data_IF_283608404491
#
_entry.id   IF_283608404491
#
_cell.length_a   1.000
_cell.length_b   1.000
_cell.length_c   1.000
_cell.angle_alpha   90.00
_cell.angle_beta   90.00
_cell.angle_gamma   90.00
#
_symmetry.space_group_name_H-M   'P 1'
#
loop_
_entity.id
_entity.type
_entity.pdbx_description
1 polymer ?
#
# COMPACT_ATOMS: atom_id res chain seq x y z
N UNK A 1 14.71 -4.35 4.41
CA UNK A 1 14.01 -5.48 5.72
C UNK A 1 11.86 -4.65 5.43
N UNK A 2 12.52 -3.28 5.54
CA UNK A 2 11.03 -2.82 5.68
C UNK A 2 9.73 -3.17 4.45
N UNK A 3 10.23 -3.70 2.95
CA UNK A 3 9.20 -3.97 2.00
C UNK A 3 8.10 -5.08 2.05
N UNK A 4 9.15 -6.35 2.51
CA UNK A 4 8.49 -7.38 3.08
C UNK A 4 7.09 -7.75 3.88
N UNK A 5 7.56 -6.66 5.48
CA UNK A 5 6.43 -6.54 6.52
C UNK A 5 5.82 -5.81 6.29
N UNK A 6 5.78 -4.45 5.33
CA UNK A 6 4.83 -3.69 4.82
C UNK A 6 4.04 -3.98 3.58
N UNK A 7 4.74 -4.32 2.73
CA UNK A 7 3.94 -5.00 1.31
C UNK A 7 3.28 -6.37 1.35
N UNK A 8 3.86 -7.51 2.08
CA UNK A 8 3.77 -8.61 1.94
C UNK A 8 2.77 -8.84 2.52
N UNK A 9 3.35 -9.13 4.30
CA UNK A 9 2.58 -9.70 5.56
C UNK A 9 1.48 -8.67 6.25
N UNK A 10 1.12 -7.61 5.74
CA UNK A 10 0.07 -6.58 6.29
C UNK A 10 -0.74 -6.99 4.90
N UNK A 11 -0.54 -6.96 3.40
CA UNK A 11 -1.63 -7.04 2.51
C UNK A 11 -2.41 -8.89 2.82
N UNK A 12 -1.57 -9.79 2.78
CA UNK A 12 -1.77 -10.77 3.08
C UNK A 12 -3.30 -11.04 4.06
N UNK A 13 -3.15 -10.18 5.16
CA UNK A 13 -3.87 -10.94 6.55
C UNK A 13 -5.71 -9.97 6.11
N UNK A 14 -5.48 -8.91 5.25
CA UNK A 14 -6.69 -8.35 4.90
C UNK A 14 -7.55 -8.99 3.74
N UNK A 15 -6.96 -10.06 2.90
CA UNK A 15 -7.14 -10.58 1.60
C UNK A 15 -7.77 -12.03 2.03
N UNK A 16 -7.25 -12.79 3.22
CA UNK A 16 -7.18 -13.91 3.81
C UNK A 16 -8.96 -13.92 4.69
N UNK A 17 -8.87 -12.62 5.16
CA UNK A 17 -9.98 -12.34 5.90
C UNK A 17 -11.29 -12.34 5.28
N UNK A 18 -11.47 -11.31 4.21
CA UNK A 18 -12.48 -11.19 3.30
C UNK A 18 -12.83 -12.59 2.79
N UNK A 19 -11.73 -13.50 2.73
CA UNK A 19 -12.27 -15.05 2.20
C UNK A 19 -13.01 -15.58 3.36
N UNK A 20 -12.65 -15.55 4.42
CA UNK A 20 -12.84 -16.23 5.79
C UNK A 20 -14.35 -15.44 6.10
N UNK A 21 -14.43 -13.79 6.07
CA UNK A 21 -15.86 -13.29 6.44
C UNK A 21 -17.07 -13.87 5.65
N UNK A 22 -16.90 -14.44 4.22
CA UNK A 22 -17.78 -14.68 3.41
C UNK A 22 -18.65 -15.67 3.89
N UNK A 23 -18.13 -16.40 5.02
CA UNK A 23 -19.01 -17.94 5.34
C UNK A 23 -19.50 -18.41 6.60
N UNK A 24 -19.97 -17.59 7.69
CA UNK A 24 -20.69 -17.87 8.62
C UNK A 24 -21.82 -16.94 9.12
N UNK A 25 -22.85 -17.48 9.58
CA UNK A 25 -23.93 -17.05 10.10
C UNK A 25 -23.84 -16.33 11.73
N UNK A 26 -25.04 -15.72 11.09
CA UNK A 26 -26.46 -15.44 13.06
C UNK A 26 -25.86 -14.99 14.01
N UNK A 27 -24.30 -15.35 14.58
CA UNK A 27 -24.05 -15.08 15.88
C UNK A 27 -22.82 -14.52 15.96
N UNK A 28 -21.96 -14.15 14.57
CA UNK A 28 -21.09 -13.70 14.33
C UNK A 28 -21.05 -12.15 13.60
N UNK A 29 -22.05 -11.60 13.98
CA UNK A 29 -22.63 -10.45 12.84
C UNK A 29 -22.54 -8.97 13.44
N UNK A 30 -22.23 -9.37 15.05
CA UNK A 30 -21.75 -8.01 15.33
C UNK A 30 -19.74 -8.31 15.60
N UNK A 31 -19.13 -8.95 15.67
CA UNK A 31 -17.96 -9.26 16.05
C UNK A 31 -17.02 -8.93 14.83
N UNK A 32 -17.29 -9.89 13.57
CA UNK A 32 -16.79 -10.12 12.57
C UNK A 32 -17.16 -8.85 11.77
N UNK A 33 -17.88 -7.84 11.74
CA UNK A 33 -17.67 -6.58 10.92
C UNK A 33 -16.92 -5.78 12.33
N UNK A 34 -16.80 -5.65 13.30
CA UNK A 34 -15.95 -5.29 14.32
C UNK A 34 -14.66 -5.49 13.66
N UNK A 35 -13.96 -6.86 13.72
CA UNK A 35 -13.18 -7.25 13.33
C UNK A 35 -12.87 -6.44 11.63
N UNK A 36 -13.28 -6.74 10.81
CA UNK A 36 -13.35 -5.66 9.53
C UNK A 36 -13.25 -4.42 9.39
N UNK A 37 -13.88 -3.70 10.14
CA UNK A 37 -13.08 -2.17 11.04
C UNK A 37 -11.75 -2.36 11.08
N UNK A 38 -11.17 -3.15 12.15
CA UNK A 38 -10.28 -2.99 12.63
C UNK A 38 -9.48 -3.65 11.74
N UNK A 39 -9.17 -4.71 11.18
CA UNK A 39 -8.49 -5.31 9.72
C UNK A 39 -8.32 -4.09 8.37
N UNK A 40 -9.50 -3.27 8.55
CA UNK A 40 -9.46 -2.41 7.34
C UNK A 40 -8.25 -1.09 7.49
N UNK A 41 -8.43 -0.57 9.25
CA UNK A 41 -7.72 0.43 9.83
C UNK A 41 -6.13 -0.06 10.05
N UNK A 42 -5.25 -1.25 10.15
CA UNK A 42 -4.40 -1.51 10.08
C UNK A 42 -3.68 -1.14 8.75
N UNK A 43 -5.09 -1.96 7.63
CA UNK A 43 -4.62 -1.53 6.12
C UNK A 43 -4.53 -0.23 5.75
N UNK A 44 -5.11 0.60 6.08
CA UNK A 44 -5.29 2.12 6.00
C UNK A 44 -3.74 2.63 6.59
N UNK A 45 -3.39 2.24 7.99
CA UNK A 45 -2.20 2.98 8.39
C UNK A 45 -0.80 1.78 7.03
N UNK A 46 -1.27 0.54 6.97
CA UNK A 46 0.09 -0.13 6.19
C UNK A 46 0.22 0.91 5.10
N UNK A 47 -0.86 0.91 3.92
CA UNK A 47 -0.96 1.38 3.07
C UNK A 47 -0.27 3.41 2.87
N UNK A 48 -0.73 4.29 3.61
CA UNK A 48 0.01 5.47 4.31
C UNK A 48 1.44 5.16 5.00
N UNK A 49 2.00 4.15 5.02
CA UNK A 49 3.30 3.94 5.19
C UNK A 49 4.13 3.66 4.38
N UNK A 50 3.29 2.60 3.23
CA UNK A 50 3.82 2.28 2.10
C UNK A 50 3.99 3.52 1.23
N UNK A 51 2.79 4.40 0.99
CA UNK A 51 2.68 5.22 0.24
C UNK A 51 3.91 6.26 0.39
N UNK A 52 3.74 6.76 1.71
CA UNK A 52 5.54 7.63 2.32
C UNK A 52 6.78 7.17 2.19
N UNK A 53 6.86 5.73 2.28
CA UNK A 53 8.11 5.21 1.78
C UNK A 53 8.08 5.62 0.36
N UNK A 54 7.51 4.67 -0.47
CA UNK A 54 7.33 5.21 -2.01
C UNK A 54 7.72 6.67 -2.81
N UNK A 55 6.88 7.29 -2.06
CA UNK A 55 6.75 8.90 -2.25
C UNK A 55 8.35 9.32 -2.23
N UNK A 56 8.88 9.32 -0.93
CA UNK A 56 10.70 9.74 -0.20
C UNK A 56 11.41 8.73 -1.17
N UNK A 57 11.20 7.31 -1.51
CA UNK A 57 12.35 6.42 -2.92
C UNK A 57 12.35 6.85 -3.86
N UNK A 58 11.07 7.66 -4.63
CA UNK A 58 11.23 8.10 -5.31
C UNK A 58 11.67 9.47 -6.15
N UNK A 59 11.77 10.34 -4.65
CA UNK A 59 12.47 11.42 -4.49
C UNK A 59 13.63 11.28 -4.53
N UNK A 60 14.53 10.65 -3.85
CA UNK A 60 15.61 10.06 -3.16
C UNK A 60 16.53 9.26 -4.66
N UNK A 61 15.88 8.56 -5.14
CA UNK A 61 16.56 7.83 -6.14
C UNK A 61 17.35 6.34 -6.20
N UNK A 62 17.88 6.26 -7.28
CA UNK A 62 18.62 4.64 -6.47
C UNK A 62 19.92 4.48 -6.65
N UNK A 63 20.44 3.84 -5.92
CA UNK A 63 21.89 4.12 -5.80
C UNK A 63 22.67 3.08 -7.06
N UNK A 64 23.24 4.22 -8.24
CA UNK A 64 23.83 3.51 -8.67
C UNK A 64 25.62 4.27 -9.24
N UNK A 65 26.01 3.41 -10.01
CA UNK A 65 27.61 3.77 -10.01
C UNK A 65 27.75 4.60 -11.16
N UNK A 66 28.10 5.26 -11.43
CA UNK A 66 28.98 6.63 -12.44
C UNK A 66 29.99 6.10 -12.89
N UNK A 67 30.21 6.76 -14.09
CA UNK A 67 31.31 6.81 -14.92
C UNK A 67 32.73 6.77 -14.22
N UNK A 68 33.13 7.35 -13.13
CA UNK A 68 33.85 7.40 -12.26
C UNK A 68 34.08 5.89 -11.03
N UNK A 69 33.63 4.79 -11.48
CA UNK A 69 33.44 4.04 -10.67
C UNK A 69 32.80 4.18 -9.04
N UNK A 70 32.29 4.98 -8.95
CA UNK A 70 31.66 5.68 -7.56
C UNK A 70 30.72 5.66 -7.59
N UNK A 71 30.03 4.77 -6.20
CA UNK A 71 28.55 4.43 -5.86
C UNK A 71 27.71 5.22 -5.43
N UNK A 72 27.04 5.99 -5.95
CA UNK A 72 26.27 7.57 -5.24
C UNK A 72 24.99 7.25 -5.52
N UNK A 73 24.10 8.02 -5.06
CA UNK A 73 22.81 8.33 -5.22
C UNK A 73 22.50 9.73 -5.83
N UNK A 74 23.05 9.83 -7.56
CA UNK A 74 23.04 11.14 -8.06
C UNK A 74 21.60 12.05 -8.11
N UNK A 75 20.22 11.15 -7.45
CA UNK A 75 19.02 12.33 -8.20
C UNK A 75 18.64 12.78 -5.93
N UNK A 76 19.93 12.41 -5.45
CA UNK A 76 18.71 12.56 -3.94
C UNK A 76 18.66 13.95 -3.55
N UNK A 77 19.73 14.97 -4.15
CA UNK A 77 19.31 16.24 -4.05
C UNK A 77 18.46 17.01 -5.44
N UNK A 78 17.96 16.70 -6.21
CA UNK A 78 17.52 16.96 -7.38
C UNK A 78 16.14 16.84 -7.12
N UNK A 79 15.67 16.58 -6.30
CA UNK A 79 13.93 16.97 -6.04
C UNK A 79 13.34 15.96 -6.94
N UNK A 80 13.52 14.41 -7.46
CA UNK A 80 13.08 14.45 -8.53
C UNK A 80 12.98 14.59 -9.69
N UNK A 81 13.64 15.42 -10.31
CA UNK A 81 13.80 16.14 -11.83
C UNK A 81 13.90 14.99 -12.71
N UNK A 82 14.80 13.89 -11.97
CA UNK A 82 14.87 12.69 -13.43
C UNK A 82 14.00 12.15 -13.33
N UNK A 83 12.53 12.13 -12.85
CA UNK A 83 11.62 11.22 -12.92
C UNK A 83 10.77 11.91 -14.18
N UNK A 84 10.84 13.10 -14.70
CA UNK A 84 10.42 14.34 -15.82
C UNK A 84 11.84 13.87 -17.00
N UNK A 85 12.65 14.27 -16.63
CA UNK A 85 13.77 14.35 -17.32
C UNK A 85 14.38 12.99 -17.58
N UNK A 86 14.57 12.15 -18.46
CA UNK A 86 15.08 10.63 -18.66
C UNK A 86 16.33 11.22 -19.34
N UNK A 87 17.03 12.14 -19.77
CA UNK A 87 18.33 12.48 -20.10
C UNK A 87 19.45 12.45 -18.98
N UNK A 88 18.98 12.88 -17.87
CA UNK A 88 19.43 12.31 -17.08
C UNK A 88 20.10 11.21 -16.35
N UNK A 89 19.26 9.72 -16.63
CA UNK A 89 19.39 8.32 -16.13
C UNK A 89 20.45 7.87 -16.99
N UNK A 90 21.49 8.79 -18.26
CA UNK A 90 22.78 8.51 -18.49
C UNK A 90 23.83 8.65 -17.12
N UNK A 91 23.57 9.30 -15.75
CA UNK A 91 24.63 9.75 -15.14
C UNK A 91 25.16 8.13 -14.62
N UNK A 92 23.81 7.31 -14.59
CA UNK A 92 23.87 6.01 -13.61
C UNK A 92 24.60 4.88 -14.93
N UNK A 93 25.80 4.58 -15.12
CA UNK A 93 26.59 3.79 -16.02
C UNK A 93 25.71 2.20 -15.61
N UNK A 94 25.88 1.78 -14.32
CA UNK A 94 26.03 0.63 -13.71
C UNK A 94 25.36 0.35 -12.71
N UNK A 95 24.40 -0.69 -12.04
CA UNK A 95 23.92 -1.38 -13.38
C UNK A 95 22.68 -0.67 -14.54
N UNK A 96 22.69 -1.68 -15.58
CA UNK A 96 22.10 -1.48 -16.48
C UNK A 96 20.54 -0.97 -16.21
N UNK A 97 20.04 0.08 -16.72
CA UNK A 97 18.35 0.13 -16.73
C UNK A 97 17.91 0.17 -15.13
N UNK A 98 18.82 0.41 -14.00
CA UNK A 98 18.18 0.30 -12.74
C UNK A 98 17.52 1.41 -12.35
N UNK A 99 17.85 2.67 -13.54
CA UNK A 99 16.86 3.94 -12.71
C UNK A 99 15.26 3.57 -13.45
N UNK A 100 15.06 3.07 -14.50
CA UNK A 100 13.51 2.52 -15.15
C UNK A 100 13.31 1.43 -13.98
N UNK A 101 13.70 0.62 -13.54
CA UNK A 101 13.80 -0.61 -12.51
C UNK A 101 12.97 -0.09 -11.43
N UNK A 102 13.82 0.94 -10.65
CA UNK A 102 13.35 1.92 -9.62
C UNK A 102 12.22 2.60 -9.24
N UNK A 103 12.31 3.61 -10.56
CA UNK A 103 11.05 3.68 -11.11
C UNK A 103 9.54 3.14 -11.15
N UNK A 104 9.96 2.26 -11.70
CA UNK A 104 8.75 0.90 -11.93
C UNK A 104 8.24 0.42 -10.74
N UNK A 105 9.23 -0.23 -10.13
CA UNK A 105 8.47 -1.08 -8.87
C UNK A 105 8.22 0.43 -7.71
N UNK A 106 8.70 1.21 -7.54
CA UNK A 106 7.92 2.71 -6.66
C UNK A 106 7.08 3.20 -7.22
N UNK A 107 6.70 3.42 -8.48
CA UNK A 107 5.40 4.18 -9.04
C UNK A 107 4.08 2.83 -8.56
N UNK A 108 4.71 1.56 -9.16
CA UNK A 108 3.52 0.89 -8.66
C UNK A 108 2.97 0.26 -7.44
N UNK A 109 3.99 0.31 -6.20
CA UNK A 109 3.94 0.29 -4.73
C UNK A 109 2.79 1.50 -5.03
N UNK A 110 3.36 2.94 -5.13
CA UNK A 110 2.46 4.09 -4.56
C UNK A 110 1.52 4.03 -5.15
N UNK A 111 0.71 3.17 -6.63
CA UNK A 111 -0.59 2.93 -7.26
C UNK A 111 -0.75 2.18 -6.06
N UNK A 112 -0.54 0.70 -5.79
CA UNK A 112 -1.31 -0.57 -5.15
C UNK A 112 -1.14 0.28 -3.75
N UNK A 113 -0.57 1.26 -3.11
CA UNK A 113 -0.93 1.66 -1.74
C UNK A 113 -2.35 2.41 -1.98
N UNK A 114 -2.63 3.32 -3.18
CA UNK A 114 -3.34 4.44 -2.97
C UNK A 114 -4.93 3.82 -3.22
N UNK A 115 -5.01 2.58 -3.81
CA UNK A 115 -6.00 1.50 -4.01
C UNK A 115 -6.77 0.97 -2.81
N UNK A 116 -5.38 0.45 -1.97
CA UNK A 116 -5.55 -0.71 -0.83
C UNK A 116 -6.25 0.81 0.51
N UNK A 117 -5.82 2.14 0.34
CA UNK A 117 -5.89 2.83 1.23
C UNK A 117 -7.75 2.90 0.91
N UNK A 118 -7.95 3.48 -0.60
CA UNK A 118 -9.50 3.91 -1.17
C UNK A 118 -10.84 2.41 -1.16
N UNK A 119 -9.61 1.34 -0.79
CA UNK A 119 -10.73 0.00 -0.82
C UNK A 119 -10.99 -0.33 1.07
N UNK A 120 -10.20 0.18 1.46
CA UNK A 120 -10.03 -0.28 3.05
C UNK A 120 -11.33 1.25 3.73
N UNK A 121 -11.02 2.37 3.21
CA UNK A 121 -11.61 3.40 3.53
C UNK A 121 -13.30 2.85 2.75
N UNK A 122 -13.60 2.42 1.74
CA UNK A 122 -14.71 1.97 1.14
C UNK A 122 -15.45 0.90 2.51
N UNK A 123 -14.49 0.10 3.03
CA UNK A 123 -15.06 -1.17 3.60
C UNK A 123 -15.37 -0.80 5.03
N UNK A 124 -14.52 0.43 5.41
CA UNK A 124 -14.59 1.07 7.08
C UNK A 124 -15.95 2.00 7.16
N UNK A 125 -16.47 2.61 6.00
CA UNK A 125 -17.73 3.20 5.74
C UNK A 125 -19.03 1.85 5.85
N UNK A 126 -18.76 1.10 5.27
CA UNK A 126 -19.93 -0.16 4.77
C UNK A 126 -19.87 -0.83 6.08
N UNK A 127 -18.97 -0.50 6.72
CA UNK A 127 -18.50 -1.56 8.29
C UNK A 127 -19.41 -0.85 9.40
N UNK A 128 -19.18 0.66 9.25
CA UNK A 128 -19.59 1.54 10.20
C UNK A 128 -21.26 1.47 9.73
N UNK A 129 -21.73 1.48 8.59
CA UNK A 129 -23.53 1.89 8.23
C UNK A 129 -23.85 0.70 8.33
N UNK A 130 -23.60 -1.03 8.13
CA UNK A 130 -24.06 -1.48 8.68
C UNK A 130 -24.09 -2.11 10.50
N UNK A 131 -23.32 -1.41 10.83
CA UNK A 131 -23.38 -1.22 12.50
C UNK A 131 -24.03 -0.28 13.41
N UNK A 132 -24.10 0.60 12.20
CA UNK A 132 -25.06 1.72 12.74
C UNK A 132 -26.67 1.18 12.32
N UNK A 133 -27.17 0.70 11.17
CA UNK A 133 -28.45 0.36 10.19
C UNK A 133 -28.66 -0.84 10.62
N UNK A 134 -27.36 -1.65 10.87
CA UNK A 134 -27.93 -3.32 11.67
C UNK A 134 -28.32 -3.40 12.99
N UNK A 135 -29.14 -2.21 13.38
CA UNK A 135 -29.64 -2.64 15.05
C UNK A 135 -30.85 -3.30 14.82
N UNK A 136 -30.97 -4.65 14.89
CA UNK A 136 -32.23 -5.67 15.25
C UNK A 136 -33.49 -4.72 14.67
N UNK A 137 -33.13 -5.43 13.51
CA UNK A 137 -35.22 -5.51 12.82
C UNK A 137 -35.43 -7.28 13.58
N UNK A 138 -35.84 -6.78 14.49
CA UNK A 138 -36.73 -8.21 15.58
C UNK A 138 -37.10 -8.90 14.25
N UNK A 139 -36.36 -9.92 13.86
CA UNK A 139 -37.58 -11.20 13.79
C UNK A 139 -38.71 -11.62 14.79
N UNK A 140 -39.71 -10.81 15.03
CA UNK A 140 -40.62 -11.72 15.61
C UNK A 140 -40.97 -12.58 14.38
N UNK A 141 -40.85 -13.57 13.88
CA UNK A 141 -42.01 -14.58 13.47
C UNK A 141 -42.66 -15.84 14.18
N UNK A 142 -43.73 -15.84 14.49
CA UNK A 142 -44.70 -16.51 14.55
C UNK A 142 -44.49 -17.93 14.52
#
# INVERSE_FOLDING_TARGET
MGGLIGGGAMVLLPALYIHLTGTQSCCANRCGMFLSIGFAGVGVIGGLYSLTVASLALQNGPLCQMLSLVWITPFKDTKGEYLSDSSSWKLCTAPANVVEFHIGMFATLLALSCLEIILCAIQMVNGLVGCLCGTCAKKTVV
#
